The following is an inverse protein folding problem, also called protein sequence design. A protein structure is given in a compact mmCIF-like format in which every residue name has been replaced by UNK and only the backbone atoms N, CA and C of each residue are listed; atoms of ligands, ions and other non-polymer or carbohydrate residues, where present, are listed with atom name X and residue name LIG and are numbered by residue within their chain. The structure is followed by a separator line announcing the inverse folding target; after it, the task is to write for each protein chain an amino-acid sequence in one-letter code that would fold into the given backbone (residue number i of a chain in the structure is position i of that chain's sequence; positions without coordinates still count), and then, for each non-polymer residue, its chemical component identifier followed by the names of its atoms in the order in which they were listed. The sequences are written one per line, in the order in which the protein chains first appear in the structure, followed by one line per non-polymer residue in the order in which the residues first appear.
data_IF_756125641170
#
_entry.id   IF_756125641170
#
_cell.length_a   1.000
_cell.length_b   1.000
_cell.length_c   1.000
_cell.angle_alpha   90.00
_cell.angle_beta   90.00
_cell.angle_gamma   90.00
#
_symmetry.space_group_name_H-M   'P 1'
#
loop_
_entity.id
_entity.type
_entity.pdbx_description
1 polymer ?
#
# COMPACT_ATOMS: atom_id res chain seq x y z
N UNK A 1 44.04 -24.90 -35.11
CA UNK A 1 43.72 -24.70 -33.86
C UNK A 1 42.43 -23.35 -33.46
N UNK A 2 41.58 -23.43 -35.01
CA UNK A 2 40.42 -22.33 -34.50
C UNK A 2 39.79 -23.20 -33.51
N UNK A 3 39.74 -22.21 -32.08
CA UNK A 3 38.55 -22.57 -31.24
C UNK A 3 37.45 -21.95 -31.76
N UNK A 4 36.43 -21.87 -32.09
CA UNK A 4 35.45 -21.40 -32.11
C UNK A 4 34.80 -21.03 -30.96
N UNK A 5 34.82 -19.45 -30.49
CA UNK A 5 33.94 -19.04 -29.47
C UNK A 5 32.35 -19.12 -29.71
N UNK A 6 31.67 -20.27 -29.36
CA UNK A 6 30.61 -20.63 -29.41
C UNK A 6 29.65 -19.74 -28.49
N UNK A 7 29.32 -18.95 -28.66
CA UNK A 7 28.35 -17.93 -27.99
C UNK A 7 27.40 -18.51 -27.26
N UNK A 8 26.94 -18.87 -25.85
CA UNK A 8 26.05 -19.23 -24.81
C UNK A 8 25.13 -18.46 -24.98
N UNK A 9 23.84 -18.64 -25.85
CA UNK A 9 23.21 -17.95 -25.65
C UNK A 9 22.33 -18.02 -24.30
N UNK A 10 22.60 -19.03 -23.93
CA UNK A 10 21.24 -19.18 -22.91
C UNK A 10 21.92 -18.44 -21.58
N UNK A 11 23.57 -18.15 -21.51
CA UNK A 11 24.11 -17.36 -20.37
C UNK A 11 23.56 -15.85 -20.68
N UNK A 12 23.80 -15.37 -21.92
CA UNK A 12 23.49 -14.11 -22.42
C UNK A 12 21.97 -13.42 -21.97
N UNK A 13 20.83 -15.01 -21.88
CA UNK A 13 19.56 -14.23 -22.23
C UNK A 13 19.32 -14.24 -20.15
N UNK A 14 19.83 -14.98 -19.67
CA UNK A 14 19.93 -15.30 -18.10
C UNK A 14 20.43 -13.46 -17.75
N UNK A 15 21.84 -13.44 -18.27
CA UNK A 15 22.74 -12.42 -18.11
C UNK A 15 21.88 -11.03 -18.04
N UNK A 16 21.11 -10.71 -19.72
CA UNK A 16 20.34 -9.68 -19.48
C UNK A 16 19.42 -9.30 -18.87
N UNK A 17 18.85 -10.72 -18.78
CA UNK A 17 17.37 -10.43 -18.08
C UNK A 17 17.86 -10.16 -16.50
N UNK A 18 19.10 -10.31 -15.78
CA UNK A 18 19.55 -9.74 -14.36
C UNK A 18 19.21 -8.51 -14.69
N UNK A 19 19.95 -7.87 -15.67
CA UNK A 19 20.65 -6.67 -15.75
C UNK A 19 18.74 -5.32 -15.84
N UNK A 20 18.19 -6.36 -16.54
CA UNK A 20 16.74 -5.57 -16.69
C UNK A 20 16.16 -5.45 -15.58
N UNK A 21 16.22 -6.46 -14.70
CA UNK A 21 15.32 -6.55 -13.67
C UNK A 21 15.92 -5.04 -12.62
N UNK A 22 17.23 -5.50 -12.98
CA UNK A 22 18.29 -4.04 -11.84
C UNK A 22 18.34 -2.70 -12.36
N UNK A 23 18.04 -2.93 -13.44
CA UNK A 23 17.75 -1.10 -14.11
C UNK A 23 16.55 -0.93 -13.82
N UNK A 24 15.27 -1.90 -13.37
CA UNK A 24 13.81 -1.52 -13.64
C UNK A 24 13.72 -1.16 -11.91
N UNK A 25 14.79 -2.26 -11.17
CA UNK A 25 14.26 -1.73 -9.86
C UNK A 25 14.95 0.05 -9.41
N UNK A 26 16.31 -0.20 -10.05
CA UNK A 26 16.72 1.11 -9.96
C UNK A 26 16.11 2.56 -10.52
N UNK A 27 15.46 2.72 -11.52
CA UNK A 27 14.50 3.45 -12.09
C UNK A 27 13.28 3.61 -11.29
N UNK A 28 12.95 2.61 -10.40
CA UNK A 28 11.18 2.54 -9.50
C UNK A 28 12.26 3.59 -8.16
N UNK A 29 13.25 3.19 -7.84
CA UNK A 29 13.91 3.40 -6.77
C UNK A 29 14.12 5.28 -6.85
N UNK A 30 14.46 5.53 -7.71
CA UNK A 30 15.12 6.94 -8.08
C UNK A 30 14.10 7.96 -8.42
N UNK A 31 13.58 7.39 -9.25
CA UNK A 31 11.81 8.14 -9.48
C UNK A 31 10.89 8.00 -8.53
N UNK A 32 11.06 7.49 -7.23
CA UNK A 32 10.18 7.56 -6.17
C UNK A 32 9.27 6.40 -6.30
N UNK A 33 8.36 5.92 -7.51
CA UNK A 33 7.22 5.16 -8.08
C UNK A 33 7.29 3.54 -7.00
N UNK A 34 8.62 3.28 -6.46
CA UNK A 34 8.59 2.41 -5.86
C UNK A 34 7.31 2.63 -4.92
N UNK A 35 7.28 3.71 -3.86
CA UNK A 35 6.27 3.78 -3.08
C UNK A 35 4.40 3.51 -3.28
N UNK A 36 4.55 3.73 -4.75
CA UNK A 36 3.14 2.41 -5.31
C UNK A 36 3.36 1.16 -5.52
N UNK A 37 4.31 0.63 -4.65
CA UNK A 37 4.01 -1.14 -4.99
C UNK A 37 4.63 -1.35 -3.43
N UNK A 38 5.38 -0.54 -2.40
CA UNK A 38 5.99 -1.26 -1.79
C UNK A 38 6.09 -0.20 -0.27
N UNK A 39 6.13 -0.53 0.82
CA UNK A 39 5.73 0.63 1.72
C UNK A 39 7.31 1.34 2.07
N UNK A 40 7.55 2.61 2.41
CA UNK A 40 8.54 3.42 2.56
C UNK A 40 9.54 2.85 3.10
N UNK A 41 9.53 2.29 4.13
CA UNK A 41 10.11 1.41 5.39
C UNK A 41 11.12 0.50 4.82
N UNK A 42 11.02 0.29 3.40
CA UNK A 42 11.51 -1.23 2.75
C UNK A 42 12.31 -0.86 1.42
N UNK A 43 12.19 0.57 1.27
CA UNK A 43 12.74 1.13 -0.01
C UNK A 43 14.09 0.31 0.22
N UNK A 44 14.98 0.90 1.28
CA UNK A 44 16.07 0.18 1.76
C UNK A 44 16.71 -1.37 1.24
N UNK A 45 15.50 -2.00 1.36
CA UNK A 45 16.09 -3.14 0.66
C UNK A 45 15.81 -3.81 -0.45
N UNK A 46 14.96 -3.00 -1.16
CA UNK A 46 14.84 -2.77 -2.77
C UNK A 46 16.15 -2.36 -3.20
N UNK A 47 16.70 -1.07 -2.67
CA UNK A 47 18.11 -0.91 -3.60
C UNK A 47 18.94 -1.99 -3.05
N UNK A 48 19.33 -2.61 -1.87
CA UNK A 48 20.12 -3.62 -1.63
C UNK A 48 20.10 -4.56 -2.66
N UNK A 49 18.57 -4.94 -2.97
CA UNK A 49 18.24 -6.32 -3.79
C UNK A 49 18.72 -5.68 -5.51
N UNK A 50 18.82 -4.43 -5.93
CA UNK A 50 18.65 -3.77 -6.86
C UNK A 50 20.57 -4.10 -6.94
N UNK A 51 21.26 -3.80 -6.08
CA UNK A 51 22.40 -3.82 -5.85
C UNK A 51 22.89 -5.26 -6.13
N UNK A 52 22.16 -6.11 -5.78
CA UNK A 52 22.85 -7.76 -5.21
C UNK A 52 22.14 -7.87 -6.77
N UNK A 53 21.49 -7.41 -7.25
CA UNK A 53 21.35 -8.17 -8.96
C UNK A 53 22.61 -7.52 -10.14
N UNK A 54 22.47 -6.36 -9.82
CA UNK A 54 23.45 -5.82 -10.30
C UNK A 54 24.67 -6.43 -10.35
N UNK A 55 25.28 -6.97 -9.12
CA UNK A 55 26.47 -8.00 -8.77
C UNK A 55 26.42 -9.21 -9.70
N UNK A 56 25.38 -9.82 -9.90
CA UNK A 56 25.14 -11.33 -9.66
C UNK A 56 25.12 -10.59 -11.36
N UNK A 57 24.86 -9.84 -12.29
CA UNK A 57 24.45 -9.80 -13.18
C UNK A 57 26.27 -9.72 -13.97
N UNK A 58 26.98 -8.75 -13.03
CA UNK A 58 28.55 -8.97 -13.24
C UNK A 58 29.00 -10.24 -13.21
N UNK A 59 28.82 -10.77 -12.43
CA UNK A 59 29.49 -12.03 -12.11
C UNK A 59 29.36 -13.06 -13.41
N UNK A 60 27.94 -13.22 -13.60
CA UNK A 60 27.44 -14.00 -15.30
C UNK A 60 28.06 -13.53 -16.23
N UNK A 61 28.53 -12.30 -16.32
CA UNK A 61 28.94 -11.55 -17.75
C UNK A 61 30.23 -12.04 -17.67
N UNK A 62 31.11 -12.09 -16.94
CA UNK A 62 32.70 -11.84 -16.29
C UNK A 62 32.72 -13.65 -16.56
N UNK A 63 31.92 -14.33 -15.92
CA UNK A 63 32.22 -15.96 -16.11
C UNK A 63 31.72 -16.07 -17.33
N UNK A 64 30.64 -15.54 -18.08
CA UNK A 64 30.13 -16.44 -19.41
C UNK A 64 30.86 -15.95 -20.60
N UNK A 65 32.53 -15.00 -20.08
CA UNK A 65 33.40 -14.68 -20.83
C UNK A 65 34.57 -15.58 -21.02
N UNK A 66 34.46 -16.04 -19.73
CA UNK A 66 35.77 -17.33 -19.73
C UNK A 66 35.49 -19.03 -19.34
N UNK A 67 34.10 -19.31 -19.79
CA UNK A 67 33.36 -20.69 -19.57
C UNK A 67 34.55 -21.21 -20.87
N UNK A 68 35.28 -22.40 -19.89
CA UNK A 68 35.70 -23.36 -20.88
C UNK A 68 34.12 -24.31 -20.45
N UNK A 69 34.16 -25.10 -21.41
CA UNK A 69 32.94 -26.10 -21.82
C UNK A 69 32.59 -27.15 -20.96
N UNK A 70 31.94 -27.14 -19.76
CA UNK A 70 30.95 -27.80 -18.86
C UNK A 70 29.95 -28.01 -19.74
N UNK A 71 29.70 -29.68 -20.85
CA UNK A 71 28.64 -30.23 -21.17
C UNK A 71 27.78 -30.54 -20.18
N UNK A 72 26.72 -29.24 -19.90
CA UNK A 72 25.55 -29.46 -18.73
C UNK A 72 23.99 -29.58 -19.47
N UNK A 73 23.79 -31.03 -19.86
CA UNK A 73 22.85 -32.03 -20.33
C UNK A 73 21.51 -31.56 -20.36
N UNK A 74 21.05 -31.05 -19.57
CA UNK A 74 19.53 -30.00 -18.92
C UNK A 74 19.46 -28.80 -20.11
N UNK A 75 18.56 -28.83 -21.46
CA UNK A 75 17.79 -28.42 -22.01
C UNK A 75 16.88 -27.52 -20.68
N UNK A 76 17.03 -26.35 -20.64
CA UNK A 76 16.39 -25.70 -19.92
C UNK A 76 15.09 -25.40 -20.52
N UNK A 77 13.88 -25.69 -19.97
CA UNK A 77 12.70 -25.52 -20.47
C UNK A 77 12.34 -23.78 -21.26
N UNK A 78 12.08 -23.36 -22.02
CA UNK A 78 12.26 -22.11 -22.50
C UNK A 78 10.91 -21.69 -21.59
N UNK A 79 9.73 -22.23 -21.63
CA UNK A 79 9.20 -21.86 -20.84
C UNK A 79 9.49 -20.94 -19.83
N UNK A 80 10.70 -21.16 -18.60
CA UNK A 80 11.02 -20.73 -17.39
C UNK A 80 11.22 -19.04 -17.61
N UNK A 81 12.18 -18.87 -19.24
CA UNK A 81 12.40 -17.53 -19.21
C UNK A 81 10.75 -16.55 -19.43
N UNK A 82 9.72 -17.13 -19.83
CA UNK A 82 8.76 -16.50 -19.97
C UNK A 82 7.67 -15.77 -18.69
N UNK A 83 7.81 -16.41 -17.64
CA UNK A 83 7.64 -16.17 -15.91
C UNK A 83 8.26 -15.16 -15.77
N UNK A 84 9.68 -14.49 -15.86
CA UNK A 84 10.54 -13.79 -15.95
C UNK A 84 10.27 -12.43 -17.02
N UNK A 85 10.10 -12.83 -18.48
CA UNK A 85 9.77 -11.65 -19.52
C UNK A 85 8.22 -11.29 -19.29
N UNK A 86 6.92 -12.06 -18.92
CA UNK A 86 5.50 -10.92 -18.42
C UNK A 86 5.82 -9.88 -17.56
N UNK A 87 6.44 -9.73 -15.97
CA UNK A 87 6.12 -8.91 -15.31
C UNK A 87 7.00 -7.65 -16.08
N UNK A 88 8.36 -7.46 -16.48
CA UNK A 88 9.12 -6.56 -17.28
C UNK A 88 8.09 -6.10 -18.11
N UNK A 89 7.38 -7.15 -19.14
CA UNK A 89 6.61 -6.50 -20.06
C UNK A 89 5.62 -5.46 -19.89
N UNK A 90 4.34 -6.57 -18.86
CA UNK A 90 3.23 -5.62 -17.90
C UNK A 90 3.83 -4.71 -17.63
N UNK A 91 4.83 -4.02 -16.85
CA UNK A 91 5.14 -2.81 -16.06
C UNK A 91 5.23 -1.83 -17.47
N UNK A 92 6.08 -2.09 -18.78
CA UNK A 92 6.46 -1.32 -20.01
C UNK A 92 4.82 -1.15 -20.04
N UNK A 93 4.19 -2.03 -20.44
CA UNK A 93 2.62 -1.66 -21.14
C UNK A 93 1.68 -0.78 -20.09
N UNK A 94 2.03 -1.51 -19.01
CA UNK A 94 0.86 -0.54 -18.15
C UNK A 94 1.03 0.53 -17.48
N UNK A 95 0.25 1.52 -17.17
CA UNK A 95 0.66 2.62 -16.70
C UNK A 95 0.47 2.38 -15.31
N UNK A 96 1.39 3.12 -14.43
CA UNK A 96 1.78 3.08 -13.21
C UNK A 96 0.41 3.53 -12.62
N UNK A 97 -0.53 3.09 -11.86
CA UNK A 97 -1.57 3.79 -11.14
C UNK A 97 -1.56 3.14 -9.68
N UNK A 98 -2.11 4.06 -9.11
CA UNK A 98 -2.87 3.85 -7.78
C UNK A 98 -4.17 3.09 -7.49
N UNK A 99 -3.87 2.06 -6.50
CA UNK A 99 -5.24 1.39 -6.43
C UNK A 99 -6.48 1.95 -6.40
N UNK A 100 -7.68 1.97 -6.90
CA UNK A 100 -8.42 2.61 -6.97
C UNK A 100 -10.02 2.35 -6.53
N UNK A 101 -11.18 2.73 -6.54
CA UNK A 101 -12.19 2.60 -5.71
C UNK A 101 -12.32 1.09 -6.02
N UNK A 102 -12.39 0.31 -7.15
CA UNK A 102 -13.25 -0.70 -7.69
C UNK A 102 -12.02 -1.77 -6.85
N UNK A 103 -11.04 -1.60 -6.93
CA UNK A 103 -9.92 -2.57 -5.65
C UNK A 103 -10.18 -2.69 -4.15
N UNK A 104 -10.96 -1.13 -3.29
CA UNK A 104 -11.94 -1.19 -2.23
C UNK A 104 -13.02 -1.96 -2.49
N UNK A 105 -14.30 -2.21 -3.37
CA UNK A 105 -15.14 -2.58 -3.36
C UNK A 105 -14.41 -4.54 -3.61
N UNK A 106 -14.06 -4.75 -3.89
CA UNK A 106 -13.51 -5.97 -4.22
C UNK A 106 -12.96 -6.98 -3.10
N UNK A 107 -12.33 -5.98 -2.40
CA UNK A 107 -11.88 -6.50 -0.84
C UNK A 107 -12.63 -6.44 -0.23
N UNK A 108 -13.96 -5.95 0.34
CA UNK A 108 -14.78 -5.55 1.27
C UNK A 108 -14.01 -5.01 1.98
N UNK A 109 -15.19 -3.97 2.55
CA UNK A 109 -14.86 -2.81 3.25
C UNK A 109 -15.22 -2.78 5.22
N UNK A 110 -14.11 -3.31 5.77
CA UNK A 110 -14.81 -3.46 7.21
C UNK A 110 -14.44 -2.05 8.00
N UNK A 111 -15.62 -2.11 8.33
CA UNK A 111 -16.14 -0.70 9.27
C UNK A 111 -15.32 -0.76 11.45
N UNK A 112 -15.02 -2.30 11.07
CA UNK A 112 -15.05 -2.73 12.44
C UNK A 112 -13.55 -3.04 12.71
N UNK A 113 -12.97 -2.18 13.05
CA UNK A 113 -11.54 -1.37 13.35
C UNK A 113 -10.67 -2.15 14.25
N UNK A 114 -11.27 -3.05 14.93
CA UNK A 114 -10.57 -3.81 15.60
C UNK A 114 -9.84 -5.15 15.11
N UNK A 115 -9.28 -4.59 13.59
CA UNK A 115 -8.64 -5.96 13.15
C UNK A 115 -7.96 -5.51 12.02
N UNK A 116 -7.79 -4.08 11.50
CA UNK A 116 -6.78 -3.37 10.55
C UNK A 116 -5.66 -4.08 10.54
N UNK A 117 -5.18 -4.36 12.05
CA UNK A 117 -3.54 -5.12 11.27
C UNK A 117 -4.02 -6.89 11.46
N UNK A 118 -5.17 -7.42 11.37
CA UNK A 118 -5.51 -8.92 10.88
C UNK A 118 -4.98 -9.14 8.86
N UNK A 119 -4.03 -9.65 9.09
CA UNK A 119 -4.07 -10.50 7.36
C UNK A 119 -5.66 -10.65 6.58
N UNK A 120 -6.05 -11.28 5.74
CA UNK A 120 -6.97 -11.69 5.12
C UNK A 120 -7.46 -13.02 5.54
N UNK A 121 -8.77 -13.67 5.84
CA UNK A 121 -8.87 -15.33 6.14
C UNK A 121 -8.08 -15.83 5.60
N UNK A 122 -6.99 -16.38 6.17
CA UNK A 122 -6.00 -17.58 5.64
C UNK A 122 -4.51 -17.60 6.19
N UNK A 123 -4.18 -16.76 6.95
CA UNK A 123 -2.54 -16.93 7.26
C UNK A 123 -2.70 -16.52 8.83
N UNK A 124 -2.37 -17.48 9.42
CA UNK A 124 -2.47 -18.10 10.82
C UNK A 124 -1.42 -17.72 11.37
N UNK A 125 -1.77 -16.61 12.56
CA UNK A 125 -0.66 -17.18 13.91
C UNK A 125 0.76 -16.86 13.74
N UNK A 126 1.27 -16.11 13.13
CA UNK A 126 2.74 -15.58 14.24
C UNK A 126 3.29 -14.33 14.02
N UNK A 127 1.90 -13.07 14.19
CA UNK A 127 2.17 -11.86 13.81
C UNK A 127 1.68 -10.92 15.82
N UNK A 128 2.21 -11.75 16.55
CA UNK A 128 2.04 -11.39 17.88
C UNK A 128 2.91 -11.20 18.50
N UNK A 129 3.99 -10.84 18.45
CA UNK A 129 5.57 -10.31 18.65
C UNK A 129 6.17 -9.52 18.72
N UNK A 130 6.04 -8.21 18.01
CA UNK A 130 7.09 -7.12 18.09
C UNK A 130 6.26 -5.86 17.99
N UNK A 131 5.61 -5.10 19.15
CA UNK A 131 4.81 -3.97 19.52
C UNK A 131 5.60 -3.58 21.17
N UNK A 132 6.84 -3.42 20.84
CA UNK A 132 7.38 -2.73 22.22
C UNK A 132 8.86 -2.09 22.27
N UNK A 133 9.42 -0.93 21.99
CA UNK A 133 10.22 0.02 21.73
C UNK A 133 9.88 0.81 20.58
N UNK A 134 9.72 1.78 20.31
CA UNK A 134 10.62 3.67 20.29
C UNK A 134 10.13 4.79 20.76
N UNK A 135 10.04 4.69 21.80
CA UNK A 135 10.45 5.98 22.25
C UNK A 135 11.34 6.83 21.71
N UNK A 136 11.40 8.33 20.94
CA UNK A 136 12.03 9.73 21.35
C UNK A 136 11.64 9.98 20.06
N UNK A 137 10.60 11.41 20.64
CA UNK A 137 10.70 12.82 19.64
C UNK A 137 9.64 13.49 20.01
N UNK A 138 9.84 14.13 21.44
CA UNK A 138 9.12 15.03 21.60
C UNK A 138 9.42 16.31 20.80
N UNK A 139 8.43 16.82 20.50
CA UNK A 139 8.38 18.36 19.62
C UNK A 139 6.93 18.91 20.03
N UNK A 140 6.59 19.72 21.20
CA UNK A 140 6.07 20.81 21.48
C UNK A 140 4.87 20.92 21.29
N UNK A 141 3.88 20.73 22.50
CA UNK A 141 2.70 21.38 22.86
C UNK A 141 1.06 20.75 22.42
N UNK A 142 0.87 19.75 22.18
CA UNK A 142 0.03 18.93 21.49
C UNK A 142 -0.06 17.63 22.71
N UNK A 143 -1.19 18.16 24.40
CA UNK A 143 -1.62 16.46 24.59
C UNK A 143 -2.16 15.66 24.14
N UNK A 144 -1.38 15.03 23.37
CA UNK A 144 -2.20 13.59 23.00
C UNK A 144 -1.97 12.60 23.73
N UNK A 145 -3.39 11.50 23.93
CA UNK A 145 -2.99 10.02 24.53
C UNK A 145 -2.37 9.28 23.68
N UNK A 146 -1.94 8.14 24.80
CA UNK A 146 -1.37 7.19 24.26
C UNK A 146 -2.05 6.25 22.59
N UNK A 147 -2.73 6.89 22.13
CA UNK A 147 -3.01 6.63 20.80
C UNK A 147 -2.28 8.06 19.68
N UNK A 148 -1.77 8.92 20.37
CA UNK A 148 -1.61 10.12 19.57
C UNK A 148 -2.65 10.70 18.94
N UNK A 149 -3.98 10.97 19.48
CA UNK A 149 -5.08 11.68 19.50
C UNK A 149 -5.11 13.23 20.35
N UNK A 150 -5.14 14.10 19.08
CA UNK A 150 -5.83 15.11 20.29
C UNK A 150 -6.61 15.10 21.30
N UNK A 151 -6.33 15.45 22.88
CA UNK A 151 -7.15 15.41 23.72
C UNK A 151 -8.58 15.96 23.58
N UNK A 152 -8.33 17.49 22.92
CA UNK A 152 -9.02 18.26 22.80
C UNK A 152 -9.22 19.22 21.81
N UNK A 153 -10.11 19.60 21.19
CA UNK A 153 -10.61 20.34 19.71
C UNK A 153 -10.49 19.02 18.73
N UNK A 154 -10.59 19.35 17.39
CA UNK A 154 -11.07 18.88 16.68
C UNK A 154 -9.33 17.70 16.02
N UNK A 155 -10.32 16.53 15.69
CA UNK A 155 -9.17 15.63 15.20
C UNK A 155 -8.82 15.63 13.30
N UNK A 156 -7.51 15.96 13.63
CA UNK A 156 -6.82 16.00 11.88
C UNK A 156 -6.35 14.88 12.07
N UNK A 157 -6.74 14.21 10.97
CA UNK A 157 -6.29 12.87 10.39
C UNK A 157 -5.57 13.35 9.41
N UNK A 158 -3.90 13.30 9.40
CA UNK A 158 -3.26 13.24 8.54
C UNK A 158 -2.06 11.74 8.16
N UNK A 159 -2.08 11.69 6.97
CA UNK A 159 -1.28 10.26 6.26
C UNK A 159 -0.22 9.20 7.35
N UNK A 160 0.58 9.86 8.35
CA UNK A 160 1.19 9.85 9.09
C UNK A 160 0.43 9.40 10.84
N UNK A 161 -0.87 9.50 10.72
CA UNK A 161 -1.63 9.01 12.25
C UNK A 161 -3.04 8.09 11.63
N UNK A 162 -3.35 7.87 10.30
CA UNK A 162 -4.61 8.13 9.49
C UNK A 162 -4.70 6.92 10.84
N UNK A 163 -3.98 5.53 10.42
CA UNK A 163 -4.19 4.45 11.09
C UNK A 163 -4.25 4.10 12.38
N UNK A 164 -3.56 5.48 13.28
CA UNK A 164 -3.41 4.96 14.73
C UNK A 164 -5.00 5.83 15.39
N UNK A 165 -5.45 6.63 14.54
CA UNK A 165 -6.80 7.27 14.51
C UNK A 165 -7.96 5.97 14.18
N UNK A 166 -7.87 5.74 13.45
CA UNK A 166 -9.18 5.13 12.26
C UNK A 166 -9.41 3.92 13.49
N UNK A 167 -7.89 3.19 14.02
CA UNK A 167 -8.43 2.33 15.02
C UNK A 167 -8.46 2.74 15.95
N UNK A 168 -8.60 3.69 16.78
CA UNK A 168 -8.68 4.36 18.06
C UNK A 168 -10.01 4.47 17.81
N UNK A 169 -10.80 5.34 17.30
CA UNK A 169 -12.29 5.82 16.91
C UNK A 169 -12.71 4.30 17.04
N UNK A 170 -12.09 3.28 16.00
CA UNK A 170 -13.34 2.36 15.62
C UNK A 170 -12.97 1.24 17.15
N UNK A 171 -12.14 0.90 17.66
CA UNK A 171 -11.75 0.23 18.63
C UNK A 171 -13.16 0.64 20.65
N UNK A 172 -13.29 2.35 19.82
CA UNK A 172 -13.93 2.89 21.38
C UNK A 172 -14.80 4.17 20.96
N UNK A 173 -15.92 3.98 20.05
CA UNK A 173 -16.40 4.73 18.99
C UNK A 173 -16.93 5.96 19.95
N UNK A 174 -17.69 5.11 20.80
CA UNK A 174 -18.49 6.27 22.23
C UNK A 174 -17.90 7.47 22.77
N UNK A 175 -16.27 7.02 22.50
CA UNK A 175 -15.40 8.06 23.34
C UNK A 175 -14.88 9.37 22.56
N UNK A 176 -15.27 9.14 21.15
CA UNK A 176 -14.47 10.03 20.20
C UNK A 176 -16.67 10.62 19.60
N UNK A 177 -17.39 10.40 19.98
CA UNK A 177 -18.58 10.79 19.99
C UNK A 177 -18.93 12.41 19.73
N UNK A 178 -19.47 13.32 19.27
CA UNK A 178 -19.99 14.37 18.97
C UNK A 178 -18.46 15.19 18.91
N UNK A 179 -17.22 14.85 18.90
CA UNK A 179 -15.79 15.04 18.57
C UNK A 179 -15.96 15.58 16.36
N UNK A 180 -15.09 16.88 16.40
CA UNK A 180 -15.38 17.28 15.39
C UNK A 180 -13.79 16.43 14.43
N UNK A 181 -14.36 16.15 13.32
CA UNK A 181 -12.50 15.04 12.87
C UNK A 181 -12.47 16.05 11.54
N UNK A 182 -11.25 16.00 10.77
CA UNK A 182 -10.75 16.59 9.13
C UNK A 182 -10.02 15.48 8.78
N UNK A 183 -10.17 15.24 7.59
CA UNK A 183 -9.60 14.24 7.12
C UNK A 183 -9.54 14.00 5.30
N UNK A 184 -8.74 13.30 4.73
CA UNK A 184 -8.48 13.61 3.35
C UNK A 184 -8.91 11.79 3.24
N UNK A 185 -9.38 11.57 2.00
CA UNK A 185 -9.49 10.37 1.18
C UNK A 185 -10.60 10.31 0.73
N UNK A 186 -10.67 8.98 -0.08
CA UNK A 186 -11.42 8.94 -1.25
C UNK A 186 -12.46 8.45 -1.19
N UNK A 187 -13.79 9.04 -2.17
CA UNK A 187 -14.83 7.59 -2.35
C UNK A 187 -15.23 6.56 -2.39
N UNK A 188 -15.93 5.50 -2.07
CA UNK A 188 -16.20 4.30 -1.94
C UNK A 188 -17.97 4.16 -1.71
N UNK A 189 -18.76 3.68 -2.53
CA UNK A 189 -20.13 3.43 -2.27
C UNK A 189 -20.01 1.03 -1.87
N UNK A 190 -20.78 0.89 -1.27
CA UNK A 190 -21.59 -0.14 -0.97
C UNK A 190 -22.85 -0.41 -0.97
N UNK A 191 -23.13 -1.84 -1.70
CA UNK A 191 -24.92 -1.74 -2.02
C UNK A 191 -25.35 -1.27 -0.77
N UNK A 192 -25.16 -1.77 0.58
CA UNK A 192 -25.67 -2.02 1.83
C UNK A 192 -25.57 -0.50 2.34
N UNK A 193 -24.99 0.68 1.75
CA UNK A 193 -25.43 2.08 1.98
C UNK A 193 -26.41 2.58 1.46
N UNK A 194 -26.99 3.63 2.36
CA UNK A 194 -28.03 4.18 2.04
C UNK A 194 -27.91 5.33 1.17
N UNK A 195 -28.36 5.99 0.21
CA UNK A 195 -28.01 6.96 -0.18
C UNK A 195 -27.33 8.03 -0.31
N UNK A 196 -27.39 8.53 0.95
CA UNK A 196 -26.52 9.76 1.81
C UNK A 196 -25.52 9.66 2.32
N UNK A 197 -25.25 7.89 2.27
CA UNK A 197 -23.83 7.14 2.92
C UNK A 197 -23.31 6.52 1.99
N UNK A 198 -22.02 7.28 2.14
CA UNK A 198 -20.58 6.25 1.27
C UNK A 198 -19.61 6.16 2.02
N UNK A 199 -18.29 5.76 1.75
CA UNK A 199 -17.41 5.09 2.25
C UNK A 199 -16.21 6.05 2.18
N UNK A 200 -15.26 6.88 3.37
CA UNK A 200 -14.14 7.85 3.04
C UNK A 200 -13.08 6.87 3.09
N UNK A 201 -12.35 6.76 2.71
CA UNK A 201 -11.21 5.81 2.50
C UNK A 201 -9.60 6.21 2.18
N UNK A 202 -8.63 5.16 2.34
CA UNK A 202 -7.36 5.23 2.05
C UNK A 202 -7.33 3.69 2.25
N UNK A 203 -5.83 3.28 1.56
CA UNK A 203 -4.99 1.97 1.32
C UNK A 203 -4.45 2.01 2.64
N UNK A 204 -4.40 0.90 3.43
CA UNK A 204 -3.02 0.90 4.41
C UNK A 204 -2.65 -0.35 3.62
N UNK A 205 -1.22 -0.06 3.96
CA UNK A 205 -0.02 -1.00 3.09
C UNK A 205 0.68 -1.05 4.02
N UNK A 206 0.67 -2.63 4.94
CA UNK A 206 1.68 -3.03 5.73
C UNK A 206 3.52 -2.97 5.21
N UNK A 207 3.40 -3.61 4.00
CA UNK A 207 4.43 -4.24 3.16
C UNK A 207 4.32 -4.11 1.67
N UNK A 208 3.70 -4.17 1.23
CA UNK A 208 3.77 -3.87 -0.09
C UNK A 208 2.05 -3.94 -0.55
N UNK A 209 1.93 -3.30 -2.04
CA UNK A 209 -0.19 -3.53 -2.54
C UNK A 209 -0.31 -4.78 -2.68
N UNK A 210 -0.33 -6.03 -2.42
CA UNK A 210 -0.65 -7.16 -2.22
C UNK A 210 -1.15 -7.45 -1.18
N UNK A 211 -1.20 -6.84 0.31
CA UNK A 211 -2.18 -6.53 1.52
C UNK A 211 -2.63 -5.02 1.85
N UNK A 212 -2.54 -4.89 0.85
CA UNK A 212 -3.34 -3.10 0.52
C UNK A 212 -4.51 -3.44 1.37
N UNK A 213 -5.39 -2.62 2.38
CA UNK A 213 -6.07 -3.21 2.81
C UNK A 213 -7.18 -1.80 3.00
N UNK A 214 -8.77 -1.50 2.63
CA UNK A 214 -9.64 0.00 2.64
C UNK A 214 -9.65 0.20 4.04
N UNK A 215 -8.79 1.00 4.62
CA UNK A 215 -9.80 1.35 5.96
C UNK A 215 -9.97 2.96 5.82
N UNK A 216 -10.86 3.48 6.36
CA UNK A 216 -11.50 5.13 6.86
C UNK A 216 -13.16 4.56 7.74
N UNK A 217 -14.16 5.68 7.23
CA UNK A 217 -15.36 5.89 7.67
C UNK A 217 -16.38 5.83 6.77
N UNK A 218 -17.97 5.45 7.41
CA UNK A 218 -18.95 5.60 6.57
C UNK A 218 -19.11 6.95 7.07
N UNK A 219 -19.65 8.08 5.88
CA UNK A 219 -19.94 9.18 6.09
C UNK A 219 -21.47 9.61 5.99
N UNK A 220 -22.41 10.40 6.35
CA UNK A 220 -23.47 10.69 6.15
C UNK A 220 -23.37 12.37 5.49
N UNK A 221 -24.21 12.39 4.32
CA UNK A 221 -24.20 14.02 3.74
C UNK A 221 -25.07 13.93 2.65
N UNK A 222 -26.00 14.83 2.47
CA UNK A 222 -27.13 15.42 1.72
C UNK A 222 -26.38 15.07 0.41
N UNK A 223 -25.15 15.58 0.15
CA UNK A 223 -24.43 15.67 -1.01
C UNK A 223 -23.82 14.37 -1.34
N UNK A 224 -24.23 13.64 0.12
CA UNK A 224 -23.49 12.33 -1.07
C UNK A 224 -23.68 11.83 -2.80
N UNK A 225 -25.05 12.14 -3.01
CA UNK A 225 -24.77 11.71 -4.51
C UNK A 225 -23.87 12.41 -5.55
N UNK A 226 -23.24 13.58 -5.44
CA UNK A 226 -22.74 14.18 -6.06
C UNK A 226 -21.11 13.98 -6.35
N UNK A 227 -20.90 12.53 -5.61
CA UNK A 227 -19.12 12.54 -5.50
C UNK A 227 -19.33 10.76 -5.94
N UNK A 228 -18.36 10.69 -6.92
CA UNK A 228 -18.28 8.99 -7.55
C UNK A 228 -17.51 8.45 -6.70
N UNK A 229 -17.19 7.31 -6.91
CA UNK A 229 -16.56 6.56 -6.36
C UNK A 229 -14.57 6.39 -7.19
N UNK A 230 -14.06 6.52 -6.38
CA UNK A 230 -12.51 7.03 -6.48
C UNK A 230 -12.57 8.80 -6.34
N UNK A 231 -13.52 9.51 -6.13
CA UNK A 231 -12.95 10.69 -5.79
C UNK A 231 -12.23 11.06 -4.55
N UNK A 232 -11.58 11.93 -4.75
CA UNK A 232 -11.08 12.47 -3.34
C UNK A 232 -11.05 13.57 -2.82
N UNK A 233 -11.81 13.44 -1.48
CA UNK A 233 -12.32 15.04 -0.88
C UNK A 233 -11.62 14.63 0.01
N UNK A 234 -11.78 16.22 0.77
CA UNK A 234 -11.26 16.32 1.82
C UNK A 234 -12.61 16.83 2.41
N UNK A 235 -12.90 16.60 4.00
CA UNK A 235 -13.89 16.82 4.85
C UNK A 235 -13.62 17.17 6.20
N UNK A 236 -15.09 17.81 6.96
CA UNK A 236 -14.66 18.16 7.76
C UNK A 236 -16.14 17.75 8.23
N UNK A 237 -16.27 16.97 9.70
CA UNK A 237 -17.67 16.63 10.46
C UNK A 237 -17.65 16.31 11.63
N UNK A 238 -18.79 15.86 11.94
CA UNK A 238 -18.41 15.50 13.62
C UNK A 238 -18.98 13.70 13.92
N UNK A 239 -17.85 13.37 14.59
CA UNK A 239 -18.05 11.45 14.66
C UNK A 239 -19.60 11.57 15.59
N UNK A 240 -20.33 10.47 14.95
CA UNK A 240 -21.21 10.08 15.23
C UNK A 240 -21.27 8.75 15.60
N UNK A 241 -22.44 8.39 16.45
CA UNK A 241 -22.13 6.53 16.46
C UNK A 241 -23.50 5.59 15.85
N UNK A 242 -23.74 5.00 15.41
CA UNK A 242 -25.11 4.26 14.72
C UNK A 242 -24.26 3.05 14.91
N UNK A 243 -25.46 1.91 14.30
CA UNK A 243 -25.57 0.48 14.82
C UNK A 243 -25.88 0.29 13.30
N UNK A 244 -24.91 -0.78 12.71
CA UNK A 244 -24.47 -1.59 11.54
C UNK A 244 -24.56 -3.17 11.77
N UNK A 245 -25.49 -3.64 11.35
CA UNK A 245 -25.63 -5.23 11.51
C UNK A 245 -25.65 -5.82 13.09
N UNK A 246 -25.74 -4.96 14.42
CA UNK A 246 -26.34 -5.21 15.47
C UNK A 246 -24.45 -4.89 15.73
N UNK A 247 -23.96 -4.20 15.35
CA UNK A 247 -22.03 -3.46 15.73
C UNK A 247 -22.34 -1.92 15.83
N UNK A 248 -21.81 -1.61 17.29
CA UNK A 248 -21.30 0.01 17.28
C UNK A 248 -20.55 0.72 15.94
N UNK A 249 -20.79 1.25 15.29
CA UNK A 249 -19.85 1.83 13.85
C UNK A 249 -19.75 3.38 14.13
N UNK A 250 -18.57 4.04 14.05
CA UNK A 250 -18.14 5.26 13.85
C UNK A 250 -18.96 5.63 12.82
N UNK A 251 -19.66 7.12 12.54
CA UNK A 251 -20.06 7.78 11.41
C UNK A 251 -19.75 8.70 11.43
N UNK A 252 -19.47 9.57 10.37
CA UNK A 252 -19.26 10.97 10.44
C UNK A 252 -20.30 11.81 9.46
N UNK A 253 -21.21 12.69 10.65
CA UNK A 253 -21.94 13.89 9.88
C UNK A 253 -21.45 14.42 9.49
N UNK A 254 -20.70 14.61 7.82
CA UNK A 254 -20.42 15.76 7.29
C UNK A 254 -20.87 17.24 7.23
N UNK A 255 -20.22 18.47 7.78
CA UNK A 255 -20.41 19.07 7.73
C UNK A 255 -19.56 20.46 6.71
N UNK A 256 -18.84 19.38 5.81
CA UNK A 256 -18.14 20.39 4.84
C UNK A 256 -17.20 19.73 4.11
N UNK A 257 -17.69 19.55 2.71
CA UNK A 257 -16.59 18.57 1.82
C UNK A 257 -16.44 19.17 0.52
N UNK A 258 -15.23 19.05 0.49
CA UNK A 258 -14.30 19.97 -1.06
C UNK A 258 -13.57 18.61 -1.49
N UNK A 259 -13.83 18.53 -2.77
CA UNK A 259 -12.99 18.32 -3.80
C UNK A 259 -11.47 18.33 -3.93
N UNK A 260 -11.02 17.34 -3.63
CA UNK A 260 -9.13 17.44 -3.65
C UNK A 260 -8.86 16.55 -4.51
N UNK A 261 -7.43 17.11 -4.90
CA UNK A 261 -6.28 16.35 -5.75
C UNK A 261 -5.79 15.18 -5.19
N UNK A 262 -5.50 13.95 -5.59
CA UNK A 262 -5.07 12.85 -5.11
C UNK A 262 -3.64 12.82 -4.76
N UNK A 263 -3.32 12.71 -3.76
CA UNK A 263 -1.96 12.87 -3.02
C UNK A 263 -0.91 12.10 -4.51
N UNK A 264 0.50 12.38 -4.10
CA UNK A 264 1.29 11.69 -4.74
C UNK A 264 1.47 10.62 -4.04
N UNK A 265 1.72 10.59 -2.75
CA UNK A 265 1.22 8.97 -1.75
C UNK A 265 -0.12 9.07 -1.10
N UNK A 266 -0.50 8.01 -2.23
CA UNK A 266 -2.35 7.92 -1.83
C UNK A 266 -2.25 6.73 -0.72
N UNK A 267 -1.45 6.34 -0.20
CA UNK A 267 -1.07 5.62 0.32
C UNK A 267 -1.18 5.83 1.94
N UNK A 268 -1.47 5.13 3.23
CA UNK A 268 -1.26 4.91 4.52
C UNK A 268 -0.67 4.53 4.75
N UNK A 269 0.43 4.26 5.97
CA UNK A 269 1.08 2.64 6.40
C UNK A 269 1.33 2.88 8.21
N UNK A 270 1.12 1.84 8.79
CA UNK A 270 0.97 1.51 9.89
C UNK A 270 2.46 1.80 11.29
#
# INVERSE_FOLDING_TARGET
LQQQMAIDWEKIIKSLMLLCFSILLFYLVISGQIQMYINPRFTVLSELAAVALLSMFAVQFFNSRNSFHVYDHHAPHKLVYVIFIIPLALFLLLPNAALDASVASNRGFNFNSGNLTSAPPGSGALARASAKSADLGESAGQQTDNTGVSKSGPIQVTADNFVRVVDAIGQSPEDYAGREIEMLGFVIRNKDFAPQEFGLIRFIITCCTADASPGGFILKSKDAVDYKDGTWINIRGVIEVDDYDQQVVPVIEATFIERAAQPSDPYVYP
#
